data_IF_240324787952
#
_entry.id   IF_240324787952
#
_cell.length_a   1.000
_cell.length_b   1.000
_cell.length_c   1.000
_cell.angle_alpha   90.00
_cell.angle_beta   90.00
_cell.angle_gamma   90.00
#
_symmetry.space_group_name_H-M   'P 1'
#
loop_
_entity.id
_entity.type
_entity.pdbx_description
1 polymer ?
#
# COMPACT_ATOMS: atom_id res chain seq x y z
N UNK A 1 -35.32 -45.35 -15.59
CA UNK A 1 -33.78 -45.33 -16.18
C UNK A 1 -33.82 -44.23 -17.55
N UNK A 2 -33.47 -43.43 -17.89
CA UNK A 2 -32.28 -42.63 -17.38
C UNK A 2 -32.67 -41.19 -17.04
N UNK A 3 -32.47 -40.74 -15.65
CA UNK A 3 -32.43 -38.84 -15.40
C UNK A 3 -31.46 -38.60 -15.98
N UNK A 4 -30.79 -37.89 -16.94
CA UNK A 4 -29.86 -36.89 -16.58
C UNK A 4 -30.14 -35.47 -17.23
N UNK A 5 -30.44 -34.13 -16.09
CA UNK A 5 -29.54 -33.63 -15.63
C UNK A 5 -28.93 -32.97 -16.27
N UNK A 6 -28.67 -31.39 -16.71
CA UNK A 6 -29.39 -30.18 -15.52
C UNK A 6 -29.06 -29.41 -16.67
N UNK A 7 -30.13 -28.26 -16.07
CA UNK A 7 -29.61 -27.02 -15.94
C UNK A 7 -28.59 -26.89 -15.88
N UNK A 8 -27.11 -26.12 -17.13
CA UNK A 8 -26.24 -25.07 -16.93
C UNK A 8 -26.73 -23.63 -17.02
N UNK A 9 -27.91 -23.52 -16.67
CA UNK A 9 -28.38 -22.17 -15.77
C UNK A 9 -26.94 -21.78 -15.37
N UNK A 10 -26.60 -20.73 -16.57
CA UNK A 10 -25.04 -19.86 -15.83
C UNK A 10 -25.24 -19.33 -14.27
N UNK A 11 -26.34 -19.66 -13.84
CA UNK A 11 -26.27 -18.83 -11.91
C UNK A 11 -25.39 -19.19 -10.93
N UNK A 12 -24.44 -19.32 -11.65
CA UNK A 12 -23.08 -19.88 -10.73
C UNK A 12 -21.73 -18.35 -11.12
N UNK A 13 -22.24 -17.62 -10.86
CA UNK A 13 -21.41 -16.58 -10.12
C UNK A 13 -22.85 -15.76 -8.82
N UNK A 14 -22.71 -17.05 -8.02
CA UNK A 14 -23.25 -16.49 -6.81
C UNK A 14 -21.71 -15.97 -6.07
N UNK A 15 -21.60 -14.44 -5.37
CA UNK A 15 -21.17 -13.45 -5.26
C UNK A 15 -19.93 -14.25 -4.42
N UNK A 16 -18.94 -14.19 -5.19
CA UNK A 16 -17.14 -14.37 -4.43
C UNK A 16 -17.68 -13.59 -3.06
N UNK A 17 -17.79 -13.97 -1.60
CA UNK A 17 -17.65 -13.45 -0.48
C UNK A 17 -16.58 -12.39 -0.63
N UNK A 18 -17.54 -11.16 -0.67
CA UNK A 18 -16.18 -9.82 -0.12
C UNK A 18 -16.08 -10.37 1.00
N UNK A 19 -15.22 -11.42 1.63
CA UNK A 19 -14.78 -11.20 2.53
C UNK A 19 -13.66 -9.60 2.60
N UNK A 20 -15.08 -8.66 2.54
CA UNK A 20 -14.14 -7.24 3.46
C UNK A 20 -13.29 -7.62 4.74
N UNK A 21 -11.87 -7.84 4.68
CA UNK A 21 -11.50 -7.75 5.93
C UNK A 21 -11.42 -6.97 6.84
N UNK A 22 -12.41 -7.41 7.77
CA UNK A 22 -12.84 -6.47 8.44
C UNK A 22 -11.47 -5.52 9.22
N UNK A 23 -11.79 -4.04 8.63
CA UNK A 23 -11.34 -3.17 9.08
C UNK A 23 -12.56 -2.72 10.32
N UNK A 24 -12.36 -3.35 11.47
CA UNK A 24 -13.65 -2.61 12.60
C UNK A 24 -12.72 -1.65 13.41
N UNK A 25 -13.62 -0.57 12.07
CA UNK A 25 -14.03 0.67 12.46
C UNK A 25 -14.59 0.59 14.45
N UNK A 26 -13.59 0.68 15.33
CA UNK A 26 -13.80 0.73 16.52
C UNK A 26 -14.69 1.74 16.67
N UNK A 27 -15.92 1.78 17.30
CA UNK A 27 -16.44 1.94 17.91
C UNK A 27 -16.10 3.42 18.35
N UNK A 28 -16.50 4.67 18.03
CA UNK A 28 -16.09 6.24 18.97
C UNK A 28 -16.85 5.66 20.08
N UNK A 29 -16.10 5.59 21.19
CA UNK A 29 -16.43 5.52 22.82
C UNK A 29 -16.32 6.42 23.41
N UNK A 30 -17.42 7.41 23.37
CA UNK A 30 -17.62 8.96 24.27
C UNK A 30 -16.67 8.55 25.45
N UNK A 31 -15.63 9.22 25.74
CA UNK A 31 -15.54 9.63 27.25
C UNK A 31 -16.14 8.92 28.19
N UNK A 32 -15.23 8.64 29.31
CA UNK A 32 -14.68 8.92 30.72
C UNK A 32 -13.82 7.74 31.06
N UNK A 33 -13.32 7.71 32.36
CA UNK A 33 -12.62 7.09 32.85
C UNK A 33 -10.77 6.51 32.30
N UNK A 34 -10.20 7.31 32.01
CA UNK A 34 -8.90 7.32 32.34
C UNK A 34 -8.49 6.79 33.81
N UNK A 35 -8.81 5.97 34.31
CA UNK A 35 -8.54 5.92 35.78
C UNK A 35 -7.04 4.96 35.49
N UNK A 36 -6.18 5.84 36.30
CA UNK A 36 -4.90 6.35 36.62
C UNK A 36 -3.83 5.07 36.63
N UNK A 37 -2.68 4.80 35.65
CA UNK A 37 -1.60 3.83 35.81
C UNK A 37 -1.28 3.42 37.19
N UNK A 38 -1.63 2.66 37.94
CA UNK A 38 -1.11 2.11 39.15
C UNK A 38 0.85 1.90 38.97
N UNK A 39 0.67 2.95 39.68
CA UNK A 39 2.48 3.38 39.72
C UNK A 39 2.92 1.86 40.00
N UNK A 40 3.97 1.28 39.18
CA UNK A 40 4.71 0.09 39.37
C UNK A 40 5.80 1.05 40.19
N UNK A 41 6.38 1.14 41.66
CA UNK A 41 7.45 1.39 42.06
C UNK A 41 8.14 0.30 42.14
N UNK A 42 8.91 0.31 41.01
CA UNK A 42 10.19 -0.63 40.75
C UNK A 42 10.84 0.26 40.03
N UNK A 43 12.29 1.18 40.12
CA UNK A 43 12.39 1.94 39.94
C UNK A 43 13.68 1.02 39.37
N UNK A 44 14.06 0.56 37.89
CA UNK A 44 15.31 -0.02 36.99
C UNK A 44 15.77 1.50 37.60
N UNK A 45 17.27 1.61 38.20
CA UNK A 45 18.18 2.58 38.22
C UNK A 45 18.56 2.75 36.50
N UNK A 46 18.16 3.66 35.94
CA UNK A 46 18.46 4.33 34.74
C UNK A 46 19.76 4.93 34.95
N UNK A 47 20.73 4.01 34.91
CA UNK A 47 22.68 4.63 34.91
C UNK A 47 22.14 5.17 33.15
N UNK A 48 22.55 6.41 32.99
CA UNK A 48 22.35 7.07 31.75
C UNK A 48 23.49 6.62 31.07
N UNK A 49 22.92 5.60 30.30
CA UNK A 49 23.88 5.72 28.70
C UNK A 49 23.57 6.68 27.79
N UNK A 50 24.45 8.03 28.31
CA UNK A 50 24.93 9.07 27.40
C UNK A 50 25.62 8.02 26.53
N UNK A 51 24.58 7.81 24.52
CA UNK A 51 25.27 7.77 23.85
C UNK A 51 24.29 7.51 22.63
N UNK A 52 22.95 7.22 22.78
CA UNK A 52 21.78 6.77 21.85
C UNK A 52 20.60 7.78 21.06
N UNK A 53 20.67 8.92 21.15
CA UNK A 53 19.87 9.80 21.16
C UNK A 53 20.56 10.24 19.30
N UNK A 54 21.81 10.43 19.17
CA UNK A 54 22.23 10.81 17.52
C UNK A 54 21.55 9.63 16.59
N UNK A 55 21.49 8.28 17.09
CA UNK A 55 21.35 7.69 16.25
C UNK A 55 19.90 7.21 15.95
N UNK A 56 18.95 7.72 16.44
CA UNK A 56 17.44 7.59 16.66
C UNK A 56 17.42 9.24 15.14
N UNK A 57 17.60 10.37 15.21
CA UNK A 57 17.41 11.12 14.15
C UNK A 57 18.23 10.73 13.14
N UNK A 58 19.04 9.79 12.62
CA UNK A 58 19.29 9.31 11.27
C UNK A 58 18.72 8.31 10.77
N UNK A 59 18.01 7.27 11.82
CA UNK A 59 17.16 5.96 11.28
C UNK A 59 16.00 6.60 11.19
N UNK A 60 15.30 7.99 11.50
CA UNK A 60 13.97 8.48 10.86
C UNK A 60 14.49 9.78 9.73
N UNK A 61 15.56 10.12 9.41
CA UNK A 61 16.20 10.66 7.95
C UNK A 61 15.94 9.24 6.78
N UNK A 62 16.34 8.15 7.21
CA UNK A 62 16.75 7.61 6.34
C UNK A 62 15.08 6.74 5.90
N UNK A 63 14.41 6.66 6.78
CA UNK A 63 13.18 6.56 5.86
C UNK A 63 12.29 7.48 5.08
N UNK A 64 12.83 8.59 5.07
CA UNK A 64 12.33 10.06 4.33
C UNK A 64 13.03 9.76 2.94
N UNK A 65 14.21 8.77 2.66
CA UNK A 65 14.88 8.65 1.50
C UNK A 65 13.78 7.79 0.40
N UNK A 66 13.49 8.85 -0.45
CA UNK A 66 12.59 8.13 -1.75
C UNK A 66 13.98 7.85 -2.43
N UNK A 67 13.20 6.37 -2.50
CA UNK A 67 13.90 5.58 -4.04
C UNK A 67 13.03 5.23 -5.00
N UNK A 68 14.14 6.38 -5.28
CA UNK A 68 13.76 6.74 -7.35
C UNK A 68 14.29 5.59 -8.06
N UNK A 69 14.85 4.48 -7.58
CA UNK A 69 15.29 3.20 -8.54
C UNK A 69 14.53 2.10 -8.57
N UNK A 70 12.83 2.15 -7.71
CA UNK A 70 11.86 1.44 -7.74
C UNK A 70 11.05 1.65 -8.55
N UNK A 71 11.30 1.24 -10.12
CA UNK A 71 10.43 0.87 -11.13
C UNK A 71 9.33 0.09 -10.93
N UNK A 72 7.88 -0.13 -10.85
CA UNK A 72 6.88 -0.76 -10.92
C UNK A 72 5.61 -0.32 -12.03
N UNK A 73 5.11 -1.26 -12.78
CA UNK A 73 3.73 -0.98 -13.37
C UNK A 73 2.74 -0.23 -12.37
N UNK A 74 2.66 -1.18 -11.22
CA UNK A 74 1.64 -0.46 -10.29
C UNK A 74 1.83 0.97 -9.62
N UNK A 75 3.39 1.08 -9.49
CA UNK A 75 3.62 2.22 -8.92
C UNK A 75 3.40 3.62 -9.54
N UNK A 76 3.77 3.72 -11.07
CA UNK A 76 3.38 4.28 -12.64
C UNK A 76 2.13 4.23 -12.24
N UNK A 77 1.09 3.37 -12.56
CA UNK A 77 -0.36 3.58 -12.54
C UNK A 77 -0.52 4.26 -11.10
N UNK A 78 -0.30 4.07 -9.80
CA UNK A 78 -0.84 4.93 -8.89
C UNK A 78 -0.40 6.18 -8.94
N UNK A 79 0.90 6.74 -9.44
CA UNK A 79 1.27 7.80 -9.73
C UNK A 79 0.56 8.78 -10.88
N UNK A 80 -0.12 8.24 -12.09
CA UNK A 80 -0.95 8.70 -12.65
C UNK A 80 -2.54 9.30 -11.95
N UNK A 81 -3.07 7.70 -11.26
CA UNK A 81 -4.59 8.08 -10.88
C UNK A 81 -4.17 9.26 -9.22
N UNK A 82 -2.52 9.69 -9.29
CA UNK A 82 -2.43 10.84 -8.26
C UNK A 82 -2.09 12.23 -9.21
N UNK A 83 -2.20 12.52 -10.30
CA UNK A 83 -2.46 12.99 -11.09
C UNK A 83 -0.56 13.79 -11.37
N UNK A 84 0.13 12.78 -10.93
CA UNK A 84 1.41 12.85 -11.08
C UNK A 84 2.02 12.67 -12.48
N UNK A 85 1.19 12.63 -13.41
CA UNK A 85 1.94 12.30 -14.94
C UNK A 85 3.02 12.39 -15.37
N UNK A 86 4.23 13.21 -14.78
CA UNK A 86 4.95 13.52 -15.21
C UNK A 86 6.40 12.40 -14.77
N UNK A 87 5.73 11.79 -13.58
CA UNK A 87 6.66 11.33 -13.11
C UNK A 87 6.02 9.44 -13.35
N UNK A 88 4.85 8.97 -13.54
CA UNK A 88 4.08 8.46 -14.41
C UNK A 88 4.71 7.75 -15.76
N UNK A 89 5.18 8.75 -16.80
CA UNK A 89 5.77 8.97 -17.70
C UNK A 89 6.78 8.81 -17.22
N UNK A 90 8.33 9.31 -17.11
CA UNK A 90 9.05 8.95 -16.67
C UNK A 90 9.07 7.52 -16.28
N UNK A 91 8.83 6.85 -15.43
CA UNK A 91 8.43 5.42 -14.45
C UNK A 91 8.10 4.26 -16.28
N UNK A 92 7.18 4.46 -16.75
CA UNK A 92 6.42 3.70 -18.11
C UNK A 92 7.80 3.78 -19.06
N UNK A 93 8.42 4.67 -19.15
CA UNK A 93 9.72 5.47 -20.32
C UNK A 93 10.70 3.81 -19.73
N UNK A 94 10.85 4.13 -18.08
CA UNK A 94 12.06 3.58 -17.69
C UNK A 94 12.08 1.86 -18.20
N UNK A 95 10.11 1.36 -17.90
CA UNK A 95 10.25 0.13 -17.90
C UNK A 95 10.04 -0.23 -19.02
N UNK A 96 9.71 0.60 -20.09
CA UNK A 96 9.85 0.12 -21.97
C UNK A 96 11.38 0.05 -21.64
N UNK A 97 12.24 0.30 -21.45
CA UNK A 97 13.67 -0.04 -21.51
C UNK A 97 14.26 -1.55 -21.14
N UNK A 98 13.00 -1.62 -19.43
CA UNK A 98 13.61 -2.98 -19.25
C UNK A 98 12.77 -4.18 -19.47
N UNK A 99 11.63 -3.95 -20.25
CA UNK A 99 10.40 -4.94 -20.55
C UNK A 99 10.56 -4.67 -21.99
N UNK A 100 10.96 -4.71 -22.96
CA UNK A 100 10.86 -4.04 -24.26
C UNK A 100 9.95 -5.01 -24.97
N UNK A 101 9.65 -6.27 -24.67
CA UNK A 101 7.96 -7.06 -25.54
C UNK A 101 7.04 -6.56 -25.05
N UNK A 102 6.47 -5.43 -23.78
CA UNK A 102 5.71 -4.60 -23.12
C UNK A 102 5.76 -3.07 -23.99
N UNK A 103 6.66 -2.58 -24.28
CA UNK A 103 7.00 -1.51 -24.66
C UNK A 103 5.86 -0.58 -25.39
N UNK A 104 5.37 -1.66 -26.24
CA UNK A 104 3.76 -1.20 -26.76
C UNK A 104 3.07 -0.78 -26.04
N UNK A 105 2.71 -1.57 -24.66
CA UNK A 105 1.84 -1.77 -24.05
C UNK A 105 1.82 -0.05 -22.81
N UNK A 106 3.19 0.37 -22.77
CA UNK A 106 3.43 1.07 -21.83
C UNK A 106 3.76 2.46 -22.91
N UNK A 107 3.89 2.74 -23.42
CA UNK A 107 3.72 3.66 -25.21
C UNK A 107 2.17 4.20 -24.93
N UNK A 108 1.07 3.25 -25.45
CA UNK A 108 0.08 3.52 -25.10
C UNK A 108 -0.46 4.22 -24.04
N UNK A 109 -0.16 3.73 -22.88
CA UNK A 109 0.03 4.49 -21.68
C UNK A 109 0.15 5.88 -21.37
N UNK A 110 1.81 6.27 -21.93
CA UNK A 110 2.09 7.52 -21.96
C UNK A 110 1.71 8.43 -22.89
N UNK A 111 0.70 7.77 -24.03
CA UNK A 111 0.26 8.42 -24.82
C UNK A 111 -0.97 9.27 -24.44
N UNK A 112 -1.63 8.34 -23.34
CA UNK A 112 -2.94 8.52 -22.61
C UNK A 112 -2.73 9.84 -21.61
N UNK A 113 -1.53 9.66 -21.21
CA UNK A 113 -1.50 10.55 -20.01
C UNK A 113 -0.51 11.67 -20.54
N UNK A 114 -0.12 11.99 -21.57
CA UNK A 114 0.18 13.56 -22.14
C UNK A 114 -0.93 13.76 -22.75
N UNK A 115 -2.16 12.85 -22.92
CA UNK A 115 -3.46 14.00 -23.83
C UNK A 115 -4.65 14.62 -22.78
N UNK A 116 -3.96 14.13 -21.51
CA UNK A 116 -5.09 14.49 -20.16
C UNK A 116 -4.72 16.25 -19.84
#
# INVERSE_FOLDING_TARGET
>A
MLEDASSNDLSYLDELPTEGGQFSVLPNAKSDDFSKPKSLDTAPSLSKPKKKKRKMHDLAKNSLVKHDDMVSETLADMLAAQGNDEKAIEMYDRLSLIFPEKSNYFAAKIEKLRKT
#
